data_IF_550861268971
#
_entry.id   IF_550861268971
#
_cell.length_a   1.000
_cell.length_b   1.000
_cell.length_c   1.000
_cell.angle_alpha   90.00
_cell.angle_beta   90.00
_cell.angle_gamma   90.00
#
_symmetry.space_group_name_H-M   'P 1'
#
loop_
_entity.id
_entity.type
_entity.pdbx_description
1 polymer ?
#
# COMPACT_ATOMS: atom_id res chain seq x y z
N UNK A 1 -20.57 -10.33 31.87
CA UNK A 1 -18.87 -9.91 31.73
C UNK A 1 -18.72 -8.90 30.73
N UNK A 2 -18.56 -7.69 30.69
CA UNK A 2 -17.69 -7.04 29.37
C UNK A 2 -16.44 -7.12 29.02
N UNK A 3 -16.32 -7.55 27.69
CA UNK A 3 -14.30 -7.55 27.52
C UNK A 3 -14.11 -6.34 26.47
N UNK A 4 -13.12 -5.77 27.21
CA UNK A 4 -12.77 -4.39 27.11
C UNK A 4 -10.97 -4.67 26.24
N UNK A 5 -10.77 -4.30 25.11
CA UNK A 5 -9.94 -3.93 24.11
C UNK A 5 -9.13 -3.49 24.09
N UNK A 6 -7.72 -2.55 24.31
CA UNK A 6 -6.79 -1.60 24.13
C UNK A 6 -5.73 -2.00 23.65
N UNK A 7 -5.82 -0.68 22.20
CA UNK A 7 -4.64 -0.68 21.36
C UNK A 7 -3.83 0.06 21.50
N UNK A 8 -2.29 0.06 21.21
CA UNK A 8 -1.57 0.57 21.31
C UNK A 8 -1.42 1.80 20.41
N UNK A 9 -1.67 1.49 19.10
CA UNK A 9 -2.31 3.00 18.13
C UNK A 9 -3.54 2.50 17.46
N UNK A 10 -3.81 3.79 17.69
CA UNK A 10 -5.34 3.40 16.17
C UNK A 10 -5.89 2.08 15.71
N UNK A 11 -6.04 1.21 15.36
CA UNK A 11 -6.24 0.18 14.77
C UNK A 11 -6.33 0.16 13.18
N UNK A 12 -5.44 -0.49 12.30
CA UNK A 12 -5.69 -0.80 11.21
C UNK A 12 -5.51 -1.91 10.36
N UNK A 13 -6.39 -2.46 9.93
CA UNK A 13 -6.34 -3.84 9.71
C UNK A 13 -6.50 -4.24 8.17
N UNK A 14 -6.35 -5.33 7.78
CA UNK A 14 -5.98 -5.87 6.24
C UNK A 14 -7.27 -5.88 5.90
N UNK A 15 -8.60 -5.83 6.14
CA UNK A 15 -9.47 -5.72 5.94
C UNK A 15 -10.06 -3.95 5.42
N UNK A 16 -9.09 -3.06 6.42
CA UNK A 16 -9.34 -1.40 6.08
C UNK A 16 -8.29 -1.14 5.16
N UNK A 17 -7.26 -2.13 4.32
CA UNK A 17 -6.44 -1.82 3.24
C UNK A 17 -6.85 -2.50 1.89
N UNK A 18 -8.10 -3.54 2.03
CA UNK A 18 -8.59 -3.72 0.96
C UNK A 18 -9.88 -3.02 0.49
N UNK A 19 -10.12 -1.95 1.77
CA UNK A 19 -11.77 -1.12 1.69
C UNK A 19 -11.13 0.14 0.67
N UNK A 20 -10.28 0.15 1.20
CA UNK A 20 -8.75 1.56 0.83
C UNK A 20 -8.85 1.59 -0.49
N UNK A 21 -8.25 -0.16 -0.73
CA UNK A 21 -8.15 0.36 -2.28
C UNK A 21 -9.57 -0.04 -3.12
N UNK A 22 -10.64 -0.62 -2.72
CA UNK A 22 -11.94 -1.11 -3.24
C UNK A 22 -12.33 0.44 -4.09
N UNK A 23 -12.05 1.09 -2.77
CA UNK A 23 -12.95 2.17 -2.89
C UNK A 23 -12.13 3.50 -3.89
N UNK A 24 -10.46 3.20 -3.72
CA UNK A 24 -9.90 4.29 -4.45
C UNK A 24 -9.73 3.88 -6.00
N UNK A 25 -10.24 2.40 -6.22
CA UNK A 25 -10.06 1.87 -7.62
C UNK A 25 -11.54 1.96 -8.38
N UNK A 26 -12.19 2.36 -7.95
CA UNK A 26 -13.92 2.91 -8.28
C UNK A 26 -13.65 4.21 -9.22
N UNK A 27 -14.90 4.11 -9.86
CA UNK A 27 -15.05 5.33 -10.76
C UNK A 27 -15.01 6.55 -9.49
N UNK A 28 -14.71 7.71 -9.28
CA UNK A 28 -14.21 8.45 -10.78
C UNK A 28 -12.57 8.09 -10.76
N UNK A 29 -11.77 7.32 -10.72
CA UNK A 29 -10.30 7.28 -10.11
C UNK A 29 -9.61 6.50 -11.22
N UNK A 30 -10.91 5.78 -12.43
CA UNK A 30 -10.02 5.06 -13.38
C UNK A 30 -8.65 5.55 -14.19
N UNK A 31 -8.45 6.74 -14.54
CA UNK A 31 -7.58 7.73 -15.09
C UNK A 31 -6.51 7.99 -14.43
N UNK A 32 -6.63 7.43 -12.89
CA UNK A 32 -5.98 7.89 -11.87
C UNK A 32 -4.70 6.82 -11.46
N UNK A 33 -5.64 5.96 -11.35
CA UNK A 33 -4.93 4.78 -10.37
C UNK A 33 -5.71 3.08 -10.72
N UNK A 34 -4.82 2.47 -11.11
CA UNK A 34 -4.57 0.89 -11.24
C UNK A 34 -4.24 -0.10 -10.32
N UNK A 35 -4.91 -0.88 -9.83
CA UNK A 35 -4.62 -2.24 -9.52
C UNK A 35 -4.26 -3.55 -9.74
N UNK A 36 -3.16 -3.97 -8.93
CA UNK A 36 -2.26 -5.51 -9.44
C UNK A 36 -1.87 -6.02 -8.54
N UNK A 37 -1.95 -7.09 -8.07
CA UNK A 37 -1.45 -7.79 -7.25
C UNK A 37 0.31 -8.36 -7.49
N UNK A 38 1.00 -7.84 -6.47
CA UNK A 38 2.19 -7.86 -6.35
C UNK A 38 2.90 -9.34 -6.23
N UNK A 39 2.34 -9.88 -5.22
CA UNK A 39 3.22 -11.30 -5.02
C UNK A 39 1.59 -11.95 -3.74
N UNK A 40 1.92 -13.14 -3.49
CA UNK A 40 1.49 -13.54 -2.73
C UNK A 40 2.19 -13.83 -1.69
N UNK A 41 1.50 -13.50 -0.21
CA UNK A 41 2.04 -13.89 1.13
C UNK A 41 2.50 -15.49 1.34
N UNK A 42 3.03 -15.71 2.14
CA UNK A 42 3.55 -16.95 2.82
C UNK A 42 2.02 -17.87 3.12
N UNK A 43 0.77 -16.96 3.24
CA UNK A 43 -0.64 -17.51 3.86
C UNK A 43 -1.27 -17.20 2.60
N UNK A 44 -0.73 -17.19 1.81
CA UNK A 44 -1.83 -17.15 0.08
C UNK A 44 -2.37 -15.53 0.19
N UNK A 45 -2.37 -14.74 1.04
CA UNK A 45 -2.72 -13.13 1.32
C UNK A 45 -2.82 -12.91 -0.32
N UNK A 46 -3.33 -11.50 -0.46
CA UNK A 46 -2.63 -10.79 -1.85
C UNK A 46 -2.35 -9.49 -0.85
N UNK A 47 -0.43 -9.38 -1.63
CA UNK A 47 0.35 -8.07 -1.64
C UNK A 47 -0.27 -7.24 -2.85
N UNK A 48 -1.24 -6.33 -2.42
CA UNK A 48 -1.62 -5.39 -3.54
C UNK A 48 -0.63 -4.01 -4.06
N UNK A 49 -0.64 -3.54 -4.60
CA UNK A 49 0.19 -2.68 -5.33
C UNK A 49 -0.98 -2.10 -6.45
N UNK A 50 -0.88 -0.48 -5.62
CA UNK A 50 -1.53 0.16 -6.58
C UNK A 50 -0.50 1.19 -7.69
N UNK A 51 -0.74 1.30 -8.73
CA UNK A 51 0.04 2.12 -9.83
C UNK A 51 -0.65 3.77 -10.15
N UNK A 52 -0.16 4.85 -9.76
CA UNK A 52 -0.89 6.26 -9.48
C UNK A 52 -0.07 7.13 -10.72
N UNK A 53 -0.89 6.90 -11.98
CA UNK A 53 -0.24 8.01 -13.06
C UNK A 53 -1.58 8.58 -13.33
N UNK A 54 -0.95 9.56 -14.23
CA UNK A 54 -2.59 10.18 -15.05
C UNK A 54 -2.19 9.13 -16.39
N UNK A 55 -3.23 8.11 -16.55
CA UNK A 55 -4.03 7.21 -17.35
C UNK A 55 -4.34 7.70 -18.70
N UNK A 56 -5.05 8.99 -18.40
CA UNK A 56 -5.24 9.78 -19.89
C UNK A 56 -4.38 10.06 -20.70
N UNK A 57 -2.75 10.49 -20.26
CA UNK A 57 -2.03 10.70 -21.35
C UNK A 57 -1.94 9.11 -22.12
N UNK A 58 -1.21 9.78 -23.52
CA UNK A 58 -0.70 8.32 -24.23
C UNK A 58 0.66 7.92 -23.73
N UNK A 59 0.31 6.17 -24.21
CA UNK A 59 1.17 5.15 -23.35
C UNK A 59 2.79 5.72 -23.41
N UNK A 60 3.04 6.32 -24.73
CA UNK A 60 4.59 6.95 -24.98
C UNK A 60 5.20 7.96 -23.80
N UNK A 61 3.81 8.48 -23.48
CA UNK A 61 4.84 9.60 -22.56
C UNK A 61 4.54 8.87 -20.96
N UNK A 62 3.94 7.81 -20.52
CA UNK A 62 3.37 7.18 -19.40
C UNK A 62 4.89 6.30 -19.25
N UNK A 63 5.53 5.74 -20.07
CA UNK A 63 6.49 5.04 -20.25
C UNK A 63 7.99 5.64 -19.83
N UNK A 64 7.83 6.95 -20.30
CA UNK A 64 9.34 7.77 -19.90
C UNK A 64 9.35 8.42 -18.41
N UNK A 65 7.76 8.20 -17.98
CA UNK A 65 7.57 8.82 -16.89
C UNK A 65 8.89 8.23 -15.64
N UNK A 66 9.76 9.11 -14.93
CA UNK A 66 10.13 8.46 -13.79
C UNK A 66 9.37 7.59 -12.53
N UNK A 67 9.77 6.24 -12.11
CA UNK A 67 8.92 5.63 -11.09
C UNK A 67 9.34 5.65 -9.68
N UNK A 68 8.45 6.27 -9.30
CA UNK A 68 8.73 6.44 -7.61
C UNK A 68 7.98 5.25 -7.02
N UNK A 69 8.70 4.14 -5.91
CA UNK A 69 8.34 3.12 -5.18
C UNK A 69 7.65 3.47 -3.32
N UNK A 70 6.86 3.58 -3.30
CA UNK A 70 6.48 4.03 -1.74
C UNK A 70 5.87 2.05 -1.67
N UNK A 71 6.26 1.83 -0.02
CA UNK A 71 6.02 1.25 0.58
C UNK A 71 5.66 1.38 2.01
N UNK A 72 4.73 0.31 2.67
CA UNK A 72 4.21 0.76 4.25
C UNK A 72 3.76 -0.73 5.07
N UNK A 73 3.82 -0.79 5.87
CA UNK A 73 3.31 -1.74 7.00
C UNK A 73 4.07 -3.06 6.44
N UNK A 74 5.45 -2.49 7.06
CA UNK A 74 6.84 -3.57 6.67
C UNK A 74 6.54 -4.83 8.12
N UNK A 75 6.47 -3.78 9.28
CA UNK A 75 6.01 -4.11 10.54
C UNK A 75 4.41 -3.49 10.95
N UNK A 76 3.95 -4.75 10.87
CA UNK A 76 2.48 -5.25 11.42
C UNK A 76 2.09 -4.12 12.62
N UNK A 77 2.70 -3.91 13.92
CA UNK A 77 2.04 -2.98 14.48
C UNK A 77 2.11 -1.79 14.69
N UNK A 78 3.21 -1.77 13.22
CA UNK A 78 2.94 0.24 13.12
C UNK A 78 1.61 0.46 12.05
N UNK A 79 0.77 0.61 12.96
CA UNK A 79 -0.66 1.10 11.89
C UNK A 79 -0.40 2.35 11.49
N UNK A 80 0.26 3.88 12.20
CA UNK A 80 0.50 4.61 12.03
C UNK A 80 0.93 4.88 10.24
N UNK A 81 2.09 3.77 9.70
CA UNK A 81 2.57 3.88 8.46
C UNK A 81 1.29 3.41 7.58
N UNK A 82 0.23 2.49 7.64
CA UNK A 82 -1.07 2.58 7.18
C UNK A 82 -2.12 3.88 6.97
N UNK A 83 -2.19 4.60 8.37
CA UNK A 83 -3.08 5.69 8.21
C UNK A 83 -2.23 6.89 7.01
N UNK A 84 -0.56 7.01 7.23
CA UNK A 84 0.13 7.82 6.64
C UNK A 84 -0.19 7.20 5.15
N UNK A 85 -0.15 5.89 4.70
CA UNK A 85 -0.14 5.63 3.18
C UNK A 85 -1.43 6.37 2.82
N UNK A 86 -2.25 5.85 3.40
CA UNK A 86 -3.95 6.25 3.56
C UNK A 86 -3.81 7.56 2.51
N UNK A 87 -3.25 8.18 3.60
CA UNK A 87 -3.22 9.90 2.79
C UNK A 87 -2.61 10.32 1.84
N UNK A 88 -1.38 9.97 2.01
CA UNK A 88 -1.03 9.79 0.46
C UNK A 88 -1.65 9.50 -1.03
N UNK A 89 -2.41 7.75 -0.66
CA UNK A 89 -3.14 7.51 -1.61
C UNK A 89 -4.52 8.24 -2.26
N UNK A 90 -4.89 8.77 -1.09
CA UNK A 90 -6.12 9.86 -1.08
C UNK A 90 -5.38 11.16 -1.83
N UNK A 91 -4.25 11.86 -1.21
CA UNK A 91 -3.84 13.15 -1.89
C UNK A 91 -3.85 12.61 -3.42
N UNK A 92 -3.04 11.39 -3.77
CA UNK A 92 -2.04 11.67 -5.15
C UNK A 92 -3.55 11.03 -5.99
N UNK A 93 -4.59 10.38 -5.40
CA UNK A 93 -5.99 10.16 -6.34
C UNK A 93 -6.33 11.69 -6.73
N UNK A 94 -6.68 12.60 -5.47
CA UNK A 94 -7.56 13.63 -5.40
C UNK A 94 -7.45 14.81 -6.84
N UNK A 95 -8.51 15.68 -6.73
CA UNK A 95 -8.59 16.63 -7.65
C UNK A 95 -7.52 17.72 -7.37
N UNK A 96 -6.36 17.80 -6.39
CA UNK A 96 -5.76 18.68 -6.26
C UNK A 96 -4.83 18.90 -7.29
N UNK A 97 -4.60 20.40 -7.77
CA UNK A 97 -3.31 20.93 -8.92
C UNK A 97 -2.53 19.86 -8.53
N UNK A 98 -1.87 19.99 -7.31
CA UNK A 98 -0.49 19.07 -6.99
C UNK A 98 -0.56 17.63 -7.13
N UNK A 99 -1.58 17.23 -6.99
CA UNK A 99 -1.51 15.70 -6.89
C UNK A 99 -1.50 15.23 -9.06
N UNK A 100 -2.70 16.15 -9.17
CA UNK A 100 -2.39 16.15 -10.72
C UNK A 100 -1.00 16.78 -11.65
N UNK A 101 -0.17 17.50 -11.05
CA UNK A 101 1.32 17.27 -11.47
C UNK A 101 1.89 16.73 -10.92
N UNK A 102 1.96 15.99 -10.31
CA UNK A 102 2.84 14.74 -9.84
C UNK A 102 2.45 13.32 -10.43
N UNK A 103 0.71 13.29 -10.98
CA UNK A 103 0.34 12.04 -11.80
C UNK A 103 0.95 12.85 -13.19
N UNK A 104 1.20 13.63 -13.61
CA UNK A 104 1.83 14.18 -15.15
C UNK A 104 2.96 13.67 -15.20
N UNK A 105 4.08 14.12 -14.22
CA UNK A 105 5.21 13.58 -14.07
C UNK A 105 5.58 12.18 -13.68
N UNK A 106 5.12 12.07 -13.12
CA UNK A 106 5.72 10.17 -12.29
C UNK A 106 4.50 8.91 -12.26
N UNK A 107 4.94 7.85 -12.36
CA UNK A 107 4.32 6.80 -12.25
C UNK A 107 4.66 6.54 -10.44
N UNK A 108 3.77 6.48 -9.85
CA UNK A 108 3.86 5.68 -8.65
C UNK A 108 3.14 4.34 -8.41
N UNK A 109 4.30 3.60 -8.06
CA UNK A 109 4.41 2.24 -7.54
C UNK A 109 3.91 1.88 -5.92
N UNK A 110 3.02 1.95 -5.51
CA UNK A 110 2.36 1.82 -4.27
C UNK A 110 2.10 0.99 -3.26
N UNK A 111 2.75 0.17 -2.81
CA UNK A 111 2.57 -1.12 -1.77
C UNK A 111 1.99 -0.94 -0.63
N UNK A 112 0.94 -0.95 -0.40
CA UNK A 112 0.14 -0.38 0.94
C UNK A 112 0.55 -1.44 2.12
N UNK A 113 0.82 -2.11 2.31
CA UNK A 113 0.76 -3.00 3.37
C UNK A 113 1.72 -4.25 2.70
N UNK A 114 2.96 -4.06 3.31
CA UNK A 114 3.84 -5.35 2.61
C UNK A 114 3.51 -6.76 3.63
N UNK A 115 3.34 -6.41 4.97
CA UNK A 115 3.78 -7.35 5.86
C UNK A 115 1.40 -7.89 6.03
N UNK A 116 0.86 -8.21 5.23
CA UNK A 116 -0.37 -9.02 5.55
C UNK A 116 -0.91 -10.00 6.51
N UNK A 117 0.12 -11.31 6.18
CA UNK A 117 0.26 -12.31 7.37
C UNK A 117 0.88 -11.45 8.77
N UNK A 118 1.63 -10.81 8.72
CA UNK A 118 1.98 -10.59 10.28
C UNK A 118 0.41 -9.54 10.94
N UNK A 119 -0.28 -8.61 10.00
CA UNK A 119 -1.51 -8.23 10.39
C UNK A 119 -2.10 -8.88 10.99
N UNK A 120 -2.39 -9.75 10.07
CA UNK A 120 -4.00 -10.53 10.21
C UNK A 120 -3.58 -11.45 11.35
N UNK A 121 -2.16 -11.96 11.68
CA UNK A 121 -2.29 -12.70 12.94
C UNK A 121 -1.44 -11.99 14.20
N UNK A 122 -1.74 -10.40 14.18
CA UNK A 122 -1.85 -9.49 15.26
C UNK A 122 -0.23 -9.52 15.82
N UNK A 123 0.89 -9.84 14.94
CA UNK A 123 2.60 -9.63 15.58
C UNK A 123 2.81 -8.32 15.15
N UNK A 124 3.35 -7.88 16.40
CA UNK A 124 3.93 -6.55 16.50
C UNK A 124 4.96 -6.27 15.11
N UNK A 125 5.91 -6.84 15.41
CA UNK A 125 7.21 -7.14 14.32
C UNK A 125 7.59 -7.98 13.23
N UNK A 126 7.80 -9.09 13.47
CA UNK A 126 7.73 -10.22 12.68
C UNK A 126 6.50 -10.70 11.44
N UNK A 127 7.02 -11.63 10.59
CA UNK A 127 6.63 -12.09 9.09
C UNK A 127 5.42 -13.60 10.33
N UNK A 128 5.41 -14.10 9.43
CA UNK A 128 4.38 -14.76 9.69
C UNK A 128 5.50 -16.31 10.51
N UNK A 129 6.49 -16.15 9.50
CA UNK A 129 7.57 -16.96 10.05
C UNK A 129 8.67 -16.36 11.23
N UNK A 130 8.17 -15.71 12.03
CA UNK A 130 8.89 -14.81 12.61
C UNK A 130 10.08 -14.03 12.27
N UNK A 131 10.36 -13.69 11.39
CA UNK A 131 11.73 -13.06 10.55
C UNK A 131 11.14 -11.54 10.63
N UNK A 132 12.07 -10.62 10.39
CA UNK A 132 11.42 -8.92 10.42
C UNK A 132 12.22 -9.14 9.25
N UNK A 133 11.12 -8.61 8.38
CA UNK A 133 11.15 -8.39 7.14
C UNK A 133 12.14 -7.20 6.32
N UNK A 134 11.95 -6.29 7.45
CA UNK A 134 13.36 -4.81 7.53
C UNK A 134 14.55 -5.46 7.76
N UNK A 135 15.03 -6.42 8.04
CA UNK A 135 16.55 -7.11 7.77
C UNK A 135 16.96 -8.05 6.54
N UNK A 136 16.13 -7.73 5.93
CA UNK A 136 15.82 -9.21 4.82
C UNK A 136 16.06 -8.36 3.27
N UNK A 137 16.63 -7.01 3.20
CA UNK A 137 16.69 -6.09 2.19
C UNK A 137 18.07 -6.59 1.22
N UNK A 138 18.69 -6.99 2.25
CA UNK A 138 20.00 -7.17 1.66
C UNK A 138 20.50 -8.66 1.81
N UNK A 139 20.42 -9.56 0.28
CA UNK A 139 21.08 -11.19 -0.07
C UNK A 139 20.34 -11.74 1.22
N UNK A 140 19.22 -12.37 0.48
CA UNK A 140 19.47 -13.98 0.76
C UNK A 140 20.12 -14.14 -0.45
N UNK A 141 21.27 -14.65 -0.76
CA UNK A 141 22.16 -15.76 -1.32
C UNK A 141 21.22 -16.83 -1.52
N UNK A 142 20.33 -17.37 -2.23
CA UNK A 142 19.95 -18.53 -1.98
C UNK A 142 20.95 -19.52 -2.21
#
# INVERSE_FOLDING_TARGET
>A
MDTVYFAHCYPYTYTDVCELISRTCTYPNKDKVRKTVLCKSLAGNDVDMLIVTNFASIPEDIAVRKAITLSARVHPGESNASWMMQGVIEFLVSDNEKAQKLRDTFVFKIIPMLNPDGVIVGNYRCSLVGVDLNRQWIGSSA
#
